data_IF_106076374425
#
_entry.id   IF_106076374425
#
_cell.length_a   1.000
_cell.length_b   1.000
_cell.length_c   1.000
_cell.angle_alpha   90.00
_cell.angle_beta   90.00
_cell.angle_gamma   90.00
#
_symmetry.space_group_name_H-M   'P 1'
#
loop_
_entity.id
_entity.type
_entity.pdbx_description
1 polymer ?
2 non-polymer ?
3 non-polymer ?
4 water ?
#
# COMPACT_ATOMS: atom_id res chain seq x y z
N UNK A 1 30.66 -3.08 11.57
CA UNK A 1 31.29 -1.90 11.00
C UNK A 1 30.52 -1.41 9.77
N UNK A 2 29.94 -2.36 9.02
CA UNK A 2 29.15 -2.03 7.83
C UNK A 2 27.66 -1.92 8.13
N UNK A 3 27.15 -2.83 8.96
CA UNK A 3 25.85 -2.63 9.60
C UNK A 3 25.81 -1.36 10.42
N UNK A 4 26.97 -0.80 10.77
CA UNK A 4 27.02 0.45 11.51
C UNK A 4 26.45 1.60 10.69
N UNK A 5 26.81 1.70 9.41
CA UNK A 5 26.20 2.70 8.56
C UNK A 5 24.69 2.53 8.52
N UNK A 6 24.22 1.29 8.40
CA UNK A 6 22.78 1.06 8.29
C UNK A 6 22.05 1.52 9.55
N UNK A 7 22.58 1.24 10.73
CA UNK A 7 21.89 1.69 11.94
C UNK A 7 21.90 3.20 12.02
N UNK A 8 23.00 3.82 11.60
CA UNK A 8 23.05 5.28 11.50
C UNK A 8 21.91 5.81 10.65
N UNK A 9 21.71 5.21 9.46
CA UNK A 9 20.61 5.64 8.59
C UNK A 9 19.29 5.56 9.35
N UNK A 10 19.04 4.42 9.98
CA UNK A 10 17.75 4.19 10.63
C UNK A 10 17.51 5.21 11.73
N UNK A 11 18.54 5.51 12.52
CA UNK A 11 18.41 6.52 13.57
C UNK A 11 17.99 7.88 13.00
N UNK A 12 18.61 8.30 11.89
CA UNK A 12 18.22 9.58 11.32
C UNK A 12 16.84 9.49 10.68
N UNK A 13 16.46 8.32 10.15
CA UNK A 13 15.10 8.17 9.63
C UNK A 13 14.10 8.21 10.75
N UNK A 14 14.47 7.65 11.90
CA UNK A 14 13.62 7.66 13.07
C UNK A 14 13.43 9.08 13.61
N UNK A 15 14.40 9.96 13.34
CA UNK A 15 14.35 11.33 13.87
C UNK A 15 13.04 12.01 13.51
N UNK A 16 12.60 11.88 12.26
CA UNK A 16 11.31 12.44 11.83
C UNK A 16 10.16 11.51 12.25
N UNK A 17 10.03 11.34 13.56
CA UNK A 17 8.94 10.59 14.16
C UNK A 17 8.46 11.18 15.46
N UNK A 18 9.23 12.06 16.11
CA UNK A 18 8.79 12.66 17.36
C UNK A 18 7.75 13.75 17.13
N UNK A 19 7.95 14.57 16.08
CA UNK A 19 7.05 15.66 15.77
C UNK A 19 5.96 15.25 14.79
N UNK A 20 5.70 13.94 14.67
CA UNK A 20 4.51 13.50 13.96
C UNK A 20 3.28 14.08 14.61
N UNK A 21 3.25 14.10 15.94
CA UNK A 21 2.04 14.45 16.68
C UNK A 21 1.49 15.81 16.24
N UNK A 22 2.37 16.75 15.91
CA UNK A 22 1.88 18.08 15.53
C UNK A 22 1.29 18.08 14.11
N UNK A 23 1.80 17.24 13.21
CA UNK A 23 1.24 17.13 11.88
C UNK A 23 0.08 16.15 11.83
N UNK A 24 0.21 15.02 12.53
CA UNK A 24 -0.87 14.04 12.58
C UNK A 24 -2.13 14.63 13.19
N UNK A 25 -1.99 15.60 14.09
CA UNK A 25 -3.14 16.30 14.60
C UNK A 25 -3.91 17.03 13.51
N UNK A 26 -3.19 17.70 12.60
CA UNK A 26 -3.86 18.42 11.54
C UNK A 26 -4.53 17.48 10.54
N UNK A 27 -3.92 16.32 10.30
CA UNK A 27 -4.54 15.35 9.40
C UNK A 27 -5.84 14.81 9.99
N UNK A 28 -5.78 14.36 11.24
CA UNK A 28 -6.97 13.79 11.89
C UNK A 28 -8.14 14.76 11.79
N UNK A 29 -7.90 16.03 12.10
CA UNK A 29 -8.97 17.01 12.04
C UNK A 29 -9.59 17.14 10.67
N UNK A 30 -8.75 17.19 9.62
CA UNK A 30 -9.29 17.34 8.27
C UNK A 30 -10.08 16.10 7.88
N UNK A 31 -9.57 14.90 8.17
CA UNK A 31 -10.31 13.72 7.70
C UNK A 31 -11.59 13.50 8.51
N UNK A 32 -11.61 13.91 9.79
CA UNK A 32 -12.86 13.78 10.52
C UNK A 32 -13.94 14.66 9.92
N UNK A 33 -13.61 15.92 9.62
CA UNK A 33 -14.51 16.81 8.89
C UNK A 33 -15.04 16.15 7.63
N UNK A 34 -14.14 15.60 6.82
CA UNK A 34 -14.54 15.03 5.54
C UNK A 34 -15.41 13.79 5.73
N UNK A 35 -15.11 12.99 6.74
CA UNK A 35 -15.94 11.81 6.99
C UNK A 35 -17.35 12.21 7.36
N UNK A 36 -17.46 13.12 8.33
CA UNK A 36 -18.77 13.58 8.74
C UNK A 36 -19.55 14.18 7.57
N UNK A 37 -18.86 14.94 6.70
CA UNK A 37 -19.55 15.51 5.55
C UNK A 37 -20.01 14.42 4.58
N UNK A 38 -19.19 13.39 4.39
CA UNK A 38 -19.57 12.32 3.47
C UNK A 38 -20.64 11.40 4.05
N UNK A 39 -20.66 11.25 5.37
CA UNK A 39 -21.73 10.48 6.00
C UNK A 39 -23.07 11.17 5.86
N UNK A 40 -23.07 12.50 5.70
CA UNK A 40 -24.30 13.25 5.51
C UNK A 40 -24.90 13.04 4.13
N UNK A 41 -24.27 12.21 3.31
CA UNK A 41 -24.71 11.94 1.94
C UNK A 41 -25.21 10.50 1.85
N UNK A 42 -26.37 10.34 1.23
CA UNK A 42 -26.99 9.00 1.17
C UNK A 42 -26.04 7.95 0.62
N UNK A 43 -25.34 8.25 -0.48
CA UNK A 43 -24.51 7.21 -1.12
C UNK A 43 -23.33 6.78 -0.26
N UNK A 44 -22.89 7.63 0.67
CA UNK A 44 -21.68 7.40 1.43
C UNK A 44 -21.95 7.23 2.92
N UNK A 45 -23.19 6.88 3.27
CA UNK A 45 -23.60 6.82 4.66
C UNK A 45 -22.70 5.90 5.49
N UNK A 46 -22.23 4.80 4.90
CA UNK A 46 -21.39 3.90 5.67
C UNK A 46 -19.91 4.16 5.57
N UNK A 47 -19.50 5.32 5.06
CA UNK A 47 -18.09 5.62 4.92
C UNK A 47 -17.39 5.62 6.29
N UNK A 48 -16.13 5.23 6.30
CA UNK A 48 -15.36 5.21 7.53
C UNK A 48 -13.89 5.00 7.25
N UNK A 49 -13.09 5.27 8.27
CA UNK A 49 -11.67 4.97 8.24
C UNK A 49 -11.42 3.48 8.28
N UNK A 50 -10.25 3.08 7.78
CA UNK A 50 -9.87 1.68 7.82
C UNK A 50 -9.55 1.21 9.24
N UNK A 51 -8.53 1.80 9.87
CA UNK A 51 -8.23 1.56 11.30
C UNK A 51 -8.45 2.87 12.06
N UNK A 52 -9.55 2.96 12.83
CA UNK A 52 -9.79 4.16 13.65
C UNK A 52 -8.82 4.18 14.82
N UNK A 53 -8.01 5.24 14.91
CA UNK A 53 -6.84 5.30 15.76
C UNK A 53 -5.54 5.22 14.99
N UNK A 54 -5.54 4.53 13.86
CA UNK A 54 -4.48 4.60 12.87
C UNK A 54 -5.00 5.39 11.67
N UNK A 55 -5.11 6.71 11.85
CA UNK A 55 -5.62 7.60 10.81
C UNK A 55 -4.79 7.49 9.54
N UNK A 56 -3.52 7.82 9.67
CA UNK A 56 -2.57 7.93 8.58
C UNK A 56 -1.72 6.67 8.50
N UNK A 57 -1.07 6.49 7.35
CA UNK A 57 0.13 5.69 7.27
C UNK A 57 1.17 6.50 6.49
N UNK A 58 2.43 6.07 6.57
CA UNK A 58 3.50 6.70 5.81
C UNK A 58 4.01 5.72 4.76
N UNK A 59 3.62 5.98 3.50
CA UNK A 59 4.12 5.18 2.39
C UNK A 59 5.58 5.50 2.10
N UNK A 60 5.93 6.78 2.10
CA UNK A 60 7.31 7.24 1.86
C UNK A 60 8.02 7.42 3.20
N UNK A 61 8.96 6.51 3.50
CA UNK A 61 9.69 6.56 4.75
C UNK A 61 10.54 7.83 4.85
N UNK A 62 10.82 8.49 3.72
CA UNK A 62 11.67 9.68 3.70
C UNK A 62 10.90 10.99 3.48
N UNK A 63 9.57 10.95 3.40
CA UNK A 63 8.75 12.15 3.30
C UNK A 63 7.73 12.11 4.43
N UNK A 64 8.14 12.52 5.64
CA UNK A 64 7.24 12.41 6.80
C UNK A 64 6.10 13.41 6.80
N UNK A 65 6.07 14.37 5.88
CA UNK A 65 4.91 15.25 5.76
C UNK A 65 3.88 14.77 4.75
N UNK A 66 4.05 13.59 4.17
CA UNK A 66 3.13 13.02 3.18
C UNK A 66 2.37 11.88 3.82
N UNK A 67 1.06 12.03 3.93
CA UNK A 67 0.23 11.08 4.66
C UNK A 67 -0.66 10.30 3.71
N UNK A 68 -0.99 9.08 4.11
CA UNK A 68 -1.83 8.21 3.30
C UNK A 68 -3.03 7.76 4.13
N UNK A 69 -4.24 7.96 3.59
CA UNK A 69 -5.48 7.71 4.31
C UNK A 69 -6.42 6.92 3.40
N UNK A 70 -7.16 5.97 3.99
CA UNK A 70 -8.10 5.15 3.23
C UNK A 70 -9.50 5.25 3.83
N UNK A 71 -10.45 5.75 3.04
CA UNK A 71 -11.87 5.75 3.40
C UNK A 71 -12.52 4.52 2.80
N UNK A 72 -13.04 3.65 3.65
CA UNK A 72 -13.71 2.44 3.21
C UNK A 72 -15.20 2.61 3.39
N UNK A 73 -15.97 1.80 2.67
CA UNK A 73 -17.42 1.92 2.69
C UNK A 73 -18.01 0.56 2.32
N UNK A 74 -18.86 0.01 3.19
CA UNK A 74 -19.25 -1.39 2.99
C UNK A 74 -20.29 -1.53 1.87
N UNK A 75 -20.10 -2.56 1.05
CA UNK A 75 -20.98 -2.92 -0.06
C UNK A 75 -21.54 -4.32 0.17
N UNK A 76 -22.66 -4.45 0.86
CA UNK A 76 -23.20 -5.79 1.14
C UNK A 76 -23.67 -6.48 -0.12
N UNK A 77 -23.54 -7.81 -0.11
CA UNK A 77 -23.98 -8.71 -1.18
C UNK A 77 -23.45 -8.22 -2.54
N UNK A 78 -22.15 -8.05 -2.55
CA UNK A 78 -21.41 -7.67 -3.75
C UNK A 78 -21.22 -8.90 -4.63
N UNK A 79 -21.20 -8.68 -5.93
CA UNK A 79 -20.92 -9.74 -6.90
C UNK A 79 -19.83 -9.24 -7.84
N UNK A 80 -18.64 -9.83 -7.73
CA UNK A 80 -17.51 -9.43 -8.57
C UNK A 80 -17.54 -10.20 -9.87
N UNK A 81 -16.91 -9.62 -10.89
CA UNK A 81 -16.75 -10.26 -12.19
C UNK A 81 -15.37 -9.86 -12.71
N UNK A 82 -14.46 -10.84 -12.73
CA UNK A 82 -13.05 -10.59 -13.02
C UNK A 82 -12.86 -10.03 -14.42
N UNK A 83 -12.05 -8.98 -14.53
CA UNK A 83 -11.82 -8.31 -15.81
C UNK A 83 -10.69 -8.99 -16.58
N UNK A 84 -10.98 -9.39 -17.82
CA UNK A 84 -10.07 -10.21 -18.60
C UNK A 84 -9.62 -11.37 -17.73
N UNK A 85 -8.33 -11.66 -17.73
CA UNK A 85 -7.76 -12.68 -16.85
C UNK A 85 -6.71 -12.05 -15.94
N UNK A 86 -6.98 -10.81 -15.51
CA UNK A 86 -5.97 -10.04 -14.79
C UNK A 86 -5.80 -10.50 -13.35
N UNK A 87 -6.78 -11.24 -12.82
CA UNK A 87 -6.75 -11.87 -11.50
C UNK A 87 -6.92 -10.86 -10.37
N UNK A 88 -6.59 -9.59 -10.62
CA UNK A 88 -6.68 -8.58 -9.55
C UNK A 88 -7.66 -7.46 -9.82
N UNK A 89 -8.25 -7.39 -11.01
CA UNK A 89 -9.16 -6.31 -11.39
C UNK A 89 -10.55 -6.88 -11.66
N UNK A 90 -11.56 -6.19 -11.17
CA UNK A 90 -12.90 -6.73 -11.15
C UNK A 90 -13.91 -5.64 -11.47
N UNK A 91 -14.92 -5.99 -12.25
CA UNK A 91 -16.15 -5.23 -12.28
C UNK A 91 -16.97 -5.52 -11.04
N UNK A 92 -17.75 -4.55 -10.60
CA UNK A 92 -18.55 -4.69 -9.39
C UNK A 92 -20.02 -4.68 -9.79
N UNK A 93 -20.75 -5.69 -9.31
CA UNK A 93 -22.20 -5.83 -9.48
C UNK A 93 -22.83 -6.05 -8.11
N UNK A 94 -24.16 -6.00 -8.07
CA UNK A 94 -24.91 -6.06 -6.83
C UNK A 94 -25.91 -7.20 -6.86
N UNK A 95 -25.93 -8.02 -5.80
CA UNK A 95 -26.91 -9.08 -5.70
C UNK A 95 -28.33 -8.55 -5.47
N UNK A 96 -28.47 -7.34 -4.95
CA UNK A 96 -29.77 -6.80 -4.58
C UNK A 96 -30.18 -5.64 -5.48
N UNK A 97 -31.49 -5.36 -5.46
CA UNK A 97 -32.11 -4.32 -6.28
C UNK A 97 -31.53 -2.94 -5.98
N UNK A 98 -31.65 -2.02 -6.94
CA UNK A 98 -31.22 -0.64 -6.67
C UNK A 98 -32.01 0.06 -5.57
N UNK A 99 -33.25 -0.38 -5.30
CA UNK A 99 -34.01 0.18 -4.18
C UNK A 99 -33.38 -0.17 -2.85
N UNK A 100 -32.78 -1.36 -2.73
CA UNK A 100 -32.05 -1.80 -1.54
C UNK A 100 -30.58 -1.38 -1.57
N UNK A 101 -30.14 -0.67 -2.59
CA UNK A 101 -28.73 -0.41 -2.85
C UNK A 101 -28.45 1.08 -2.86
N UNK A 102 -27.71 1.61 -1.88
CA UNK A 102 -27.45 3.06 -1.86
C UNK A 102 -26.55 3.51 -2.98
N UNK A 103 -25.67 2.65 -3.48
CA UNK A 103 -24.84 3.01 -4.62
C UNK A 103 -25.61 2.96 -5.93
N UNK A 104 -26.93 2.77 -5.86
CA UNK A 104 -27.76 2.67 -7.06
C UNK A 104 -27.55 3.86 -8.00
N UNK A 105 -27.37 5.06 -7.43
CA UNK A 105 -27.22 6.23 -8.30
C UNK A 105 -25.98 6.16 -9.17
N UNK A 106 -25.02 5.29 -8.83
CA UNK A 106 -23.75 5.16 -9.54
C UNK A 106 -23.71 4.00 -10.53
N UNK A 107 -24.82 3.28 -10.71
CA UNK A 107 -24.79 2.15 -11.62
C UNK A 107 -24.68 2.64 -13.06
N UNK A 108 -23.97 1.87 -13.87
CA UNK A 108 -23.95 2.08 -15.32
C UNK A 108 -24.42 0.75 -15.91
N UNK A 109 -25.73 0.66 -16.14
CA UNK A 109 -26.31 -0.60 -16.48
C UNK A 109 -26.29 -1.52 -15.29
N UNK A 110 -25.49 -2.57 -15.36
CA UNK A 110 -25.43 -3.55 -14.29
C UNK A 110 -24.24 -3.37 -13.38
N UNK A 111 -23.32 -2.44 -13.69
CA UNK A 111 -22.05 -2.39 -12.99
C UNK A 111 -21.87 -1.03 -12.30
N UNK A 112 -21.09 -1.06 -11.23
CA UNK A 112 -20.78 0.14 -10.46
C UNK A 112 -19.75 0.96 -11.20
N UNK A 113 -20.15 2.14 -11.69
CA UNK A 113 -19.21 3.02 -12.37
C UNK A 113 -18.24 3.59 -11.34
N UNK A 114 -16.97 3.19 -11.44
CA UNK A 114 -15.93 3.80 -10.61
C UNK A 114 -15.81 5.29 -10.91
N UNK A 115 -15.97 5.67 -12.17
CA UNK A 115 -15.78 7.08 -12.50
C UNK A 115 -16.92 7.93 -11.97
N UNK A 116 -18.14 7.38 -11.91
CA UNK A 116 -19.24 8.14 -11.33
C UNK A 116 -19.08 8.30 -9.83
N UNK A 117 -18.71 7.23 -9.13
CA UNK A 117 -18.55 7.32 -7.69
C UNK A 117 -17.36 8.21 -7.34
N UNK A 118 -16.27 8.12 -8.10
CA UNK A 118 -15.14 8.99 -7.86
C UNK A 118 -15.51 10.45 -8.05
N UNK A 119 -16.24 10.76 -9.13
CA UNK A 119 -16.62 12.15 -9.40
C UNK A 119 -17.37 12.76 -8.23
N UNK A 120 -18.33 12.01 -7.66
CA UNK A 120 -19.11 12.54 -6.55
C UNK A 120 -18.25 12.66 -5.30
N UNK A 121 -17.49 11.61 -5.01
CA UNK A 121 -16.53 11.63 -3.91
C UNK A 121 -15.66 12.88 -3.96
N UNK A 122 -15.05 13.13 -5.12
CA UNK A 122 -14.16 14.28 -5.28
C UNK A 122 -14.91 15.59 -5.12
N UNK A 123 -16.10 15.70 -5.73
CA UNK A 123 -16.87 16.94 -5.64
C UNK A 123 -17.16 17.30 -4.18
N UNK A 124 -17.60 16.31 -3.39
CA UNK A 124 -17.97 16.58 -1.99
C UNK A 124 -16.74 17.05 -1.21
N UNK A 125 -15.66 16.28 -1.26
CA UNK A 125 -14.42 16.68 -0.59
C UNK A 125 -13.93 18.02 -1.12
N UNK A 126 -14.07 18.24 -2.43
CA UNK A 126 -13.63 19.51 -2.99
C UNK A 126 -14.45 20.65 -2.42
N UNK A 127 -15.79 20.56 -2.53
CA UNK A 127 -16.67 21.60 -1.98
C UNK A 127 -16.44 21.78 -0.47
N UNK A 128 -16.16 20.69 0.25
CA UNK A 128 -15.98 20.79 1.70
C UNK A 128 -14.66 21.46 2.05
N UNK A 129 -13.58 21.17 1.30
CA UNK A 129 -12.27 21.76 1.58
C UNK A 129 -12.29 23.27 1.39
N UNK A 130 -13.18 23.78 0.53
CA UNK A 130 -13.28 25.22 0.33
C UNK A 130 -13.72 25.94 1.58
N UNK A 131 -14.30 25.20 2.54
CA UNK A 131 -14.74 25.75 3.82
C UNK A 131 -13.88 25.25 4.97
N UNK A 132 -12.66 24.79 4.68
CA UNK A 132 -11.66 24.48 5.68
C UNK A 132 -10.46 25.40 5.46
N UNK A 133 -9.94 25.92 6.57
CA UNK A 133 -9.08 27.10 6.57
C UNK A 133 -7.83 26.94 5.71
N UNK A 134 -6.83 26.21 6.21
CA UNK A 134 -5.53 26.16 5.56
C UNK A 134 -5.36 24.91 4.71
N UNK A 135 -6.39 24.49 3.98
CA UNK A 135 -6.31 23.26 3.22
C UNK A 135 -6.78 23.48 1.78
N UNK A 136 -6.16 22.76 0.85
CA UNK A 136 -6.51 22.80 -0.57
C UNK A 136 -6.40 21.42 -1.17
N UNK A 137 -7.04 21.24 -2.32
CA UNK A 137 -7.07 19.98 -3.06
C UNK A 137 -6.19 20.12 -4.30
N UNK A 138 -5.06 19.43 -4.34
CA UNK A 138 -4.18 19.52 -5.51
C UNK A 138 -4.58 18.51 -6.58
N UNK A 139 -5.26 17.41 -6.21
CA UNK A 139 -5.80 16.37 -7.11
C UNK A 139 -5.12 16.24 -8.48
N UNK A 141 -4.91 13.20 -8.73
CA UNK A 141 -5.41 12.51 -9.92
C UNK A 141 -4.28 12.04 -10.84
N UNK A 142 -4.67 11.47 -11.99
CA UNK A 142 -3.76 10.86 -12.97
C UNK A 142 -3.10 9.58 -12.44
N UNK A 143 -3.81 8.84 -11.60
CA UNK A 143 -3.28 7.58 -11.06
C UNK A 143 -4.35 6.50 -11.06
N UNK A 144 -5.15 6.44 -12.13
CA UNK A 144 -6.15 5.41 -12.27
C UNK A 144 -7.37 5.55 -11.39
N UNK A 145 -7.38 6.49 -10.45
CA UNK A 145 -8.50 6.64 -9.56
C UNK A 145 -8.13 6.65 -8.10
N UNK A 146 -7.21 5.77 -7.69
CA UNK A 146 -6.73 5.72 -6.32
C UNK A 146 -5.25 6.07 -6.30
N UNK A 147 -4.82 7.07 -5.49
CA UNK A 147 -5.70 7.88 -4.62
C UNK A 147 -6.56 8.84 -5.41
N UNK A 148 -7.68 9.19 -4.80
CA UNK A 148 -8.67 10.01 -5.48
C UNK A 148 -8.29 11.47 -5.45
N UNK A 149 -7.86 11.93 -4.28
CA UNK A 149 -7.53 13.33 -4.07
C UNK A 149 -6.27 13.38 -3.24
N UNK A 150 -5.59 14.50 -3.35
CA UNK A 150 -4.49 14.82 -2.48
C UNK A 150 -4.77 16.19 -1.90
N UNK A 151 -4.69 16.29 -0.58
CA UNK A 151 -4.96 17.55 0.11
C UNK A 151 -3.64 18.20 0.49
N UNK A 152 -3.62 19.52 0.51
CA UNK A 152 -2.48 20.26 1.01
C UNK A 152 -2.92 21.03 2.23
N UNK A 153 -2.62 20.49 3.42
CA UNK A 153 -2.81 21.20 4.67
C UNK A 153 -1.66 22.17 4.88
N UNK A 154 -1.98 23.37 5.35
CA UNK A 154 -1.03 24.48 5.30
C UNK A 154 -0.43 24.53 3.91
N UNK A 155 0.88 24.78 3.85
CA UNK A 155 1.61 24.66 2.60
C UNK A 155 2.71 23.61 2.74
N UNK A 156 2.45 22.55 3.51
CA UNK A 156 3.52 21.66 3.92
C UNK A 156 3.09 20.20 3.99
N UNK A 157 1.97 19.93 4.63
CA UNK A 157 1.49 18.56 4.83
C UNK A 157 0.55 18.19 3.71
N UNK A 158 0.68 16.95 3.24
CA UNK A 158 -0.12 16.49 2.11
C UNK A 158 -0.73 15.14 2.46
N UNK A 159 -2.03 14.99 2.19
CA UNK A 159 -2.76 13.78 2.53
C UNK A 159 -3.35 13.19 1.25
N UNK A 160 -3.04 11.92 0.99
CA UNK A 160 -3.69 11.16 -0.08
C UNK A 160 -4.91 10.46 0.50
N UNK A 161 -6.06 10.68 -0.11
CA UNK A 161 -7.31 10.05 0.33
C UNK A 161 -7.75 9.08 -0.76
N UNK A 162 -7.92 7.82 -0.39
CA UNK A 162 -8.27 6.74 -1.32
C UNK A 162 -9.61 6.15 -0.93
N UNK A 163 -10.52 6.06 -1.88
CA UNK A 163 -11.79 5.40 -1.62
C UNK A 163 -11.64 3.90 -1.81
N UNK A 164 -12.31 3.12 -0.95
CA UNK A 164 -12.24 1.68 -1.06
C UNK A 164 -13.59 1.08 -0.72
N UNK A 165 -14.05 0.13 -1.56
CA UNK A 165 -15.22 -0.67 -1.24
C UNK A 165 -14.80 -1.80 -0.32
N UNK A 166 -15.61 -2.05 0.71
CA UNK A 166 -15.35 -3.12 1.66
C UNK A 166 -16.33 -4.25 1.41
N UNK A 167 -15.83 -5.47 1.39
CA UNK A 167 -16.70 -6.64 1.28
C UNK A 167 -16.35 -7.62 2.38
N UNK A 168 -17.38 -8.13 3.05
CA UNK A 168 -17.16 -9.12 4.07
C UNK A 168 -17.30 -10.53 3.54
N UNK A 169 -17.53 -10.70 2.24
CA UNK A 169 -17.64 -12.05 1.71
C UNK A 169 -16.24 -12.66 1.65
N UNK A 170 -16.17 -13.95 1.30
CA UNK A 170 -14.87 -14.60 1.29
C UNK A 170 -14.04 -14.12 0.10
N UNK A 171 -12.71 -14.15 0.26
CA UNK A 171 -11.83 -13.56 -0.73
C UNK A 171 -11.98 -14.25 -2.09
N UNK A 172 -11.73 -13.53 -3.18
CA UNK A 172 -11.90 -14.12 -4.51
C UNK A 172 -10.95 -15.28 -4.75
N UNK A 173 -11.33 -16.08 -5.76
CA UNK A 173 -10.56 -17.30 -6.03
C UNK A 173 -9.11 -16.99 -6.38
N UNK A 174 -8.82 -15.84 -7.00
CA UNK A 174 -7.45 -15.53 -7.38
C UNK A 174 -6.52 -15.47 -6.17
N UNK A 175 -7.07 -15.36 -4.95
CA UNK A 175 -6.26 -15.32 -3.74
C UNK A 175 -6.12 -16.68 -3.08
N UNK A 176 -6.67 -17.74 -3.69
CA UNK A 176 -6.69 -19.05 -3.07
C UNK A 176 -5.30 -19.50 -2.66
N UNK A 177 -4.31 -19.30 -3.53
CA UNK A 177 -2.98 -19.80 -3.27
C UNK A 177 -2.01 -18.71 -2.82
N UNK A 178 -2.52 -17.54 -2.42
CA UNK A 178 -1.69 -16.46 -1.96
C UNK A 178 -1.48 -16.52 -0.46
N UNK A 179 -0.82 -15.48 0.06
CA UNK A 179 -0.61 -15.33 1.50
C UNK A 179 0.01 -16.59 2.10
N UNK A 180 1.15 -17.01 1.55
CA UNK A 180 1.79 -18.27 1.92
C UNK A 180 2.56 -18.09 3.24
N UNK A 181 1.81 -17.83 4.30
CA UNK A 181 2.42 -17.54 5.59
C UNK A 181 2.48 -18.78 6.49
N UNK A 182 2.10 -19.95 5.98
CA UNK A 182 1.85 -21.11 6.83
C UNK A 182 3.08 -21.53 7.62
N UNK A 183 4.25 -21.52 6.98
CA UNK A 183 5.48 -21.91 7.65
C UNK A 183 6.09 -20.78 8.48
N UNK A 184 5.52 -19.58 8.41
CA UNK A 184 6.09 -18.41 9.07
C UNK A 184 5.18 -17.98 10.22
N UNK A 185 3.96 -17.50 9.91
CA UNK A 185 3.01 -17.04 10.92
C UNK A 185 1.97 -18.08 11.31
N UNK A 186 1.95 -19.22 10.60
CA UNK A 186 1.12 -20.39 10.89
C UNK A 186 -0.16 -20.50 10.06
N UNK A 187 -0.63 -21.73 9.90
CA UNK A 187 -1.92 -21.96 9.27
C UNK A 187 -3.07 -21.37 10.09
N UNK A 188 -3.01 -21.46 11.42
CA UNK A 188 -4.06 -20.84 12.24
C UNK A 188 -4.23 -19.40 11.84
N UNK A 189 -3.12 -18.67 11.79
CA UNK A 189 -3.16 -17.26 11.51
C UNK A 189 -3.63 -17.00 10.08
N UNK A 190 -3.11 -17.77 9.11
CA UNK A 190 -3.58 -17.55 7.75
C UNK A 190 -5.09 -17.73 7.65
N UNK A 191 -5.62 -18.70 8.38
CA UNK A 191 -7.07 -18.90 8.38
C UNK A 191 -7.79 -17.75 9.07
N UNK A 192 -7.20 -17.17 10.13
CA UNK A 192 -7.85 -16.02 10.77
C UNK A 192 -7.87 -14.81 9.82
N UNK A 193 -6.74 -14.57 9.14
CA UNK A 193 -6.64 -13.37 8.31
C UNK A 193 -7.59 -13.45 7.13
N UNK A 194 -7.69 -14.64 6.51
CA UNK A 194 -8.58 -14.78 5.36
C UNK A 194 -10.07 -14.76 5.75
N UNK A 195 -10.39 -14.58 7.04
CA UNK A 195 -11.77 -14.34 7.46
C UNK A 195 -12.08 -12.86 7.60
N UNK A 196 -11.09 -11.99 7.37
CA UNK A 196 -11.29 -10.56 7.46
C UNK A 196 -11.88 -10.06 6.14
N UNK A 197 -12.37 -8.83 6.10
CA UNK A 197 -12.87 -8.28 4.83
C UNK A 197 -11.74 -8.14 3.83
N UNK A 198 -12.12 -8.05 2.57
CA UNK A 198 -11.18 -7.51 1.58
C UNK A 198 -11.73 -6.20 1.03
N UNK A 199 -10.85 -5.47 0.34
CA UNK A 199 -11.18 -4.16 -0.20
C UNK A 199 -10.97 -4.12 -1.69
N UNK A 200 -11.70 -3.23 -2.35
CA UNK A 200 -11.51 -2.94 -3.77
C UNK A 200 -11.31 -1.44 -3.89
N UNK A 201 -10.23 -1.03 -4.57
CA UNK A 201 -9.99 0.39 -4.81
C UNK A 201 -10.15 0.63 -6.32
N UNK A 202 -10.73 1.75 -6.73
CA UNK A 202 -10.90 2.02 -8.17
C UNK A 202 -9.54 2.22 -8.82
N UNK A 203 -9.22 1.34 -9.78
CA UNK A 203 -7.99 1.45 -10.57
C UNK A 203 -8.27 1.01 -12.00
N UNK A 204 -7.87 1.85 -12.96
CA UNK A 204 -7.83 1.51 -14.38
C UNK A 204 -7.08 0.22 -14.66
N UNK A 205 -7.28 -0.38 -15.83
CA UNK A 205 -6.55 -1.59 -16.20
C UNK A 205 -6.19 -1.55 -17.69
N UNK A 206 -4.95 -1.95 -17.99
CA UNK A 206 -4.38 -2.07 -19.36
C UNK A 206 -5.08 -1.24 -20.43
N UNK A 210 -5.30 2.04 -24.93
CA UNK A 210 -6.20 2.73 -24.01
C UNK A 210 -6.38 1.96 -22.70
N UNK A 211 -7.52 2.19 -22.03
CA UNK A 211 -7.76 1.63 -20.70
C UNK A 211 -9.22 1.24 -20.54
N UNK A 212 -9.48 0.36 -19.56
CA UNK A 212 -10.82 0.04 -19.09
C UNK A 212 -11.09 0.82 -17.81
N UNK A 213 -12.11 1.68 -17.84
CA UNK A 213 -12.27 2.76 -16.87
C UNK A 213 -13.08 2.35 -15.64
N UNK A 214 -13.78 1.22 -15.67
CA UNK A 214 -14.68 0.89 -14.57
C UNK A 214 -14.18 -0.25 -13.70
N UNK A 215 -12.91 -0.64 -13.82
CA UNK A 215 -12.45 -1.76 -13.03
C UNK A 215 -12.10 -1.32 -11.61
N UNK A 216 -12.08 -2.31 -10.72
CA UNK A 216 -11.67 -2.14 -9.33
C UNK A 216 -10.59 -3.18 -9.04
N UNK A 217 -9.65 -2.84 -8.17
CA UNK A 217 -8.52 -3.70 -7.88
C UNK A 217 -8.55 -4.12 -6.41
N UNK A 218 -8.28 -5.40 -6.14
CA UNK A 218 -8.27 -5.87 -4.77
C UNK A 218 -7.15 -5.20 -3.97
N UNK A 219 -7.43 -4.90 -2.71
CA UNK A 219 -6.45 -4.25 -1.85
C UNK A 219 -6.45 -4.95 -0.50
N UNK A 220 -5.25 -5.18 0.05
CA UNK A 220 -5.13 -5.92 1.30
C UNK A 220 -4.25 -5.19 2.30
N UNK A 221 -4.19 -3.87 2.23
CA UNK A 221 -3.22 -3.17 3.06
C UNK A 221 -3.53 -3.32 4.55
N UNK A 222 -4.79 -3.60 4.92
CA UNK A 222 -5.07 -3.93 6.31
C UNK A 222 -4.38 -5.23 6.75
N UNK A 223 -4.35 -6.23 5.88
CA UNK A 223 -3.61 -7.44 6.19
C UNK A 223 -2.10 -7.15 6.24
N UNK A 224 -1.58 -6.40 5.28
CA UNK A 224 -0.15 -6.04 5.32
C UNK A 224 0.21 -5.40 6.65
N UNK A 225 -0.57 -4.42 7.10
CA UNK A 225 -0.26 -3.79 8.37
C UNK A 225 -0.28 -4.81 9.50
N UNK A 226 -1.33 -5.64 9.55
CA UNK A 226 -1.44 -6.63 10.60
C UNK A 226 -0.23 -7.56 10.64
N UNK A 227 0.31 -7.93 9.49
CA UNK A 227 1.47 -8.81 9.52
C UNK A 227 2.70 -8.07 10.02
N UNK A 228 2.91 -6.83 9.57
CA UNK A 228 4.11 -6.09 10.00
C UNK A 228 4.11 -5.83 11.50
N UNK A 229 2.95 -5.61 12.11
CA UNK A 229 2.86 -5.35 13.54
C UNK A 229 2.76 -6.60 14.38
N UNK A 230 2.76 -7.77 13.74
CA UNK A 230 2.72 -9.03 14.45
C UNK A 230 3.40 -10.04 13.51
N UNK A 231 4.73 -9.95 13.45
CA UNK A 231 5.50 -10.34 12.27
C UNK A 231 6.42 -11.53 12.48
N UNK A 232 6.40 -12.13 13.66
CA UNK A 232 7.43 -13.10 13.98
C UNK A 232 6.86 -14.47 14.16
N UNK A 233 7.73 -15.48 14.06
CA UNK A 233 7.28 -16.80 14.44
C UNK A 233 6.97 -16.85 15.93
N UNK A 234 7.80 -16.21 16.73
CA UNK A 234 7.54 -16.15 18.17
C UNK A 234 6.49 -15.10 18.46
N UNK A 235 5.47 -15.48 19.21
CA UNK A 235 4.43 -14.52 19.53
C UNK A 235 5.04 -13.31 20.23
N UNK A 236 6.19 -13.48 20.88
CA UNK A 236 6.82 -12.40 21.62
C UNK A 236 7.97 -11.75 20.85
N UNK A 237 8.02 -11.91 19.53
CA UNK A 237 9.06 -11.22 18.75
C UNK A 237 8.97 -9.71 18.99
N UNK A 238 10.12 -9.11 19.23
CA UNK A 238 10.24 -7.67 19.50
C UNK A 238 9.44 -7.21 20.73
N UNK A 239 9.16 -8.10 21.69
CA UNK A 239 8.58 -7.65 22.96
C UNK A 239 9.58 -7.68 24.11
N UNK A 240 10.84 -8.00 23.87
CA UNK A 240 11.83 -7.90 24.92
C UNK A 240 13.22 -7.82 24.29
N UNK A 241 14.19 -7.45 25.14
CA UNK A 241 15.59 -7.28 24.73
C UNK A 241 16.12 -8.49 23.96
N UNK A 242 15.66 -9.69 24.29
CA UNK A 242 16.28 -10.90 23.75
C UNK A 242 15.66 -11.39 22.45
N UNK A 243 14.61 -10.74 21.96
CA UNK A 243 13.95 -11.16 20.73
C UNK A 243 13.72 -9.99 19.81
N UNK A 244 14.69 -9.09 19.68
CA UNK A 244 14.56 -7.97 18.76
C UNK A 244 15.05 -8.41 17.39
N UNK A 245 14.15 -8.44 16.40
CA UNK A 245 14.51 -8.79 15.03
C UNK A 245 14.71 -7.53 14.20
N UNK A 246 15.19 -7.70 12.98
CA UNK A 246 15.40 -6.57 12.09
C UNK A 246 14.52 -6.65 10.84
N UNK A 247 13.40 -7.38 10.93
CA UNK A 247 12.44 -7.40 9.83
C UNK A 247 11.99 -5.98 9.46
N UNK A 248 11.35 -5.26 10.41
CA UNK A 248 10.87 -3.91 10.10
C UNK A 248 11.99 -2.98 9.66
N UNK A 249 13.17 -3.07 10.29
CA UNK A 249 14.30 -2.24 9.85
C UNK A 249 14.63 -2.51 8.40
N UNK A 250 14.70 -3.79 8.01
CA UNK A 250 15.04 -4.13 6.63
C UNK A 250 14.05 -3.53 5.64
N UNK A 251 12.76 -3.62 5.93
CA UNK A 251 11.78 -3.03 5.02
C UNK A 251 11.96 -1.52 4.91
N UNK A 252 12.23 -0.84 6.04
CA UNK A 252 12.53 0.59 5.96
C UNK A 252 13.70 0.85 5.01
N UNK A 253 14.78 0.09 5.15
CA UNK A 253 15.95 0.32 4.32
C UNK A 253 15.64 0.09 2.84
N UNK A 254 15.13 -1.10 2.50
CA UNK A 254 14.55 -1.34 1.18
C UNK A 254 13.78 -0.11 0.68
N UNK A 255 12.78 0.34 1.44
CA UNK A 255 12.00 1.49 1.01
C UNK A 255 12.89 2.71 0.78
N UNK A 256 13.73 3.06 1.76
CA UNK A 256 14.59 4.24 1.62
C UNK A 256 15.51 4.13 0.42
N UNK A 257 16.02 2.92 0.16
CA UNK A 257 16.93 2.72 -0.96
C UNK A 257 16.26 3.05 -2.28
N UNK A 258 14.99 2.63 -2.44
CA UNK A 258 14.29 2.93 -3.69
C UNK A 258 13.92 4.40 -3.79
N UNK A 259 13.46 5.01 -2.70
CA UNK A 259 13.10 6.43 -2.74
C UNK A 259 14.31 7.29 -3.06
N UNK A 260 15.46 6.99 -2.45
CA UNK A 260 16.66 7.76 -2.74
C UNK A 260 17.08 7.61 -4.20
N UNK A 261 17.06 6.37 -4.72
CA UNK A 261 17.40 6.17 -6.13
C UNK A 261 16.42 6.91 -7.02
N UNK A 262 15.11 6.82 -6.72
CA UNK A 262 14.13 7.56 -7.49
C UNK A 262 14.43 9.06 -7.46
N UNK A 263 14.82 9.59 -6.29
CA UNK A 263 15.24 10.98 -6.22
C UNK A 263 16.51 11.22 -7.03
N UNK A 264 17.47 10.29 -6.94
CA UNK A 264 18.76 10.47 -7.59
C UNK A 264 18.63 10.55 -9.11
N UNK A 265 17.65 9.87 -9.68
CA UNK A 265 17.45 9.82 -11.12
C UNK A 265 16.02 10.24 -11.48
N UNK A 266 15.55 11.33 -10.86
CA UNK A 266 14.23 11.87 -11.24
C UNK A 266 14.26 12.47 -12.64
N UNK A 267 15.41 13.01 -13.05
CA UNK A 267 15.49 13.61 -14.38
C UNK A 267 15.42 12.55 -15.47
N UNK A 268 16.23 11.50 -15.36
CA UNK A 268 15.93 10.29 -16.10
C UNK A 268 14.56 9.79 -15.67
N UNK A 269 13.89 9.01 -16.51
CA UNK A 269 12.53 8.62 -16.20
C UNK A 269 12.37 7.11 -16.36
N UNK A 270 13.24 6.37 -15.68
CA UNK A 270 13.23 4.92 -15.71
C UNK A 270 12.67 4.32 -14.43
N UNK A 271 12.87 4.98 -13.30
CA UNK A 271 12.37 4.50 -12.02
C UNK A 271 10.99 5.02 -11.68
N UNK A 272 10.31 5.71 -12.60
CA UNK A 272 9.01 6.28 -12.27
C UNK A 272 7.98 5.21 -11.99
N UNK A 273 8.15 4.03 -12.58
CA UNK A 273 7.14 2.97 -12.45
C UNK A 273 7.29 2.15 -11.17
N UNK A 274 8.42 2.22 -10.48
CA UNK A 274 8.61 1.44 -9.27
C UNK A 274 8.07 2.21 -8.07
N UNK A 275 7.56 1.46 -7.09
CA UNK A 275 6.97 2.08 -5.91
C UNK A 275 7.33 1.27 -4.67
N UNK A 276 6.91 1.82 -3.53
CA UNK A 276 7.13 1.12 -2.26
C UNK A 276 6.44 -0.22 -2.24
N UNK A 277 5.26 -0.34 -2.87
CA UNK A 277 4.58 -1.63 -2.86
C UNK A 277 5.49 -2.74 -3.40
N UNK A 278 6.31 -2.42 -4.42
CA UNK A 278 7.21 -3.43 -4.98
C UNK A 278 8.21 -3.93 -3.95
N UNK A 279 8.77 -3.04 -3.12
CA UNK A 279 9.74 -3.56 -2.15
C UNK A 279 9.02 -4.16 -0.94
N UNK A 280 7.85 -3.63 -0.56
CA UNK A 280 7.05 -4.34 0.43
C UNK A 280 6.70 -5.76 -0.05
N UNK A 281 6.24 -5.91 -1.30
CA UNK A 281 5.89 -7.24 -1.81
C UNK A 281 7.11 -8.17 -1.77
N UNK A 282 8.25 -7.72 -2.29
CA UNK A 282 9.44 -8.55 -2.22
C UNK A 282 9.83 -8.85 -0.78
N UNK A 283 9.67 -7.86 0.11
CA UNK A 283 10.01 -8.10 1.51
C UNK A 283 9.19 -9.27 2.07
N UNK A 284 7.87 -9.25 1.89
CA UNK A 284 7.05 -10.37 2.37
C UNK A 284 7.51 -11.71 1.79
N UNK A 285 7.84 -11.75 0.50
CA UNK A 285 8.38 -12.99 -0.06
C UNK A 285 9.64 -13.45 0.68
N UNK A 286 10.53 -12.52 1.05
CA UNK A 286 11.75 -12.90 1.76
C UNK A 286 11.43 -13.43 3.14
N UNK A 287 10.48 -12.80 3.85
CA UNK A 287 10.02 -13.34 5.12
C UNK A 287 9.54 -14.77 4.97
N UNK A 288 8.86 -15.08 3.87
CA UNK A 288 8.38 -16.44 3.68
C UNK A 288 9.53 -17.42 3.47
N UNK A 289 10.58 -17.00 2.74
CA UNK A 289 11.74 -17.87 2.54
C UNK A 289 12.57 -18.00 3.80
N UNK A 290 12.42 -17.06 4.72
CA UNK A 290 13.24 -16.98 5.93
C UNK A 290 12.29 -16.81 7.12
N UNK A 291 11.57 -17.87 7.49
CA UNK A 291 10.47 -17.70 8.46
C UNK A 291 10.91 -17.72 9.92
N UNK A 292 12.08 -18.24 10.26
CA UNK A 292 12.51 -18.26 11.65
C UNK A 292 12.98 -16.88 12.09
N UNK A 293 12.64 -16.50 13.32
CA UNK A 293 13.12 -15.25 13.87
C UNK A 293 14.63 -15.23 14.03
N UNK A 294 15.29 -16.40 14.09
CA UNK A 294 16.74 -16.43 14.17
C UNK A 294 17.42 -16.08 12.85
N UNK A 295 16.67 -16.10 11.75
CA UNK A 295 17.13 -15.60 10.46
C UNK A 295 16.97 -14.09 10.32
N UNK A 296 16.55 -13.40 11.39
CA UNK A 296 16.44 -11.94 11.39
C UNK A 296 17.05 -11.32 12.64
N UNK A 297 18.09 -11.94 13.21
CA UNK A 297 18.70 -11.40 14.42
C UNK A 297 19.19 -9.99 14.16
N UNK A 298 19.01 -9.10 15.14
CA UNK A 298 19.46 -7.71 14.96
C UNK A 298 20.97 -7.64 14.76
N UNK A 299 21.72 -8.56 15.36
CA UNK A 299 23.16 -8.54 15.12
C UNK A 299 23.48 -8.89 13.67
N UNK A 300 22.54 -9.47 12.92
CA UNK A 300 22.75 -9.82 11.53
C UNK A 300 22.12 -8.83 10.57
N UNK A 301 21.90 -7.58 11.00
CA UNK A 301 21.14 -6.64 10.17
C UNK A 301 21.78 -6.47 8.81
N UNK A 302 23.09 -6.26 8.78
CA UNK A 302 23.78 -6.15 7.50
C UNK A 302 23.48 -7.33 6.59
N UNK A 303 23.56 -8.55 7.13
CA UNK A 303 23.33 -9.73 6.29
C UNK A 303 21.88 -9.83 5.86
N UNK A 304 20.94 -9.56 6.77
CA UNK A 304 19.52 -9.63 6.45
C UNK A 304 19.15 -8.63 5.37
N UNK A 305 19.59 -7.37 5.50
CA UNK A 305 19.31 -6.38 4.48
C UNK A 305 19.88 -6.80 3.13
N UNK A 306 21.07 -7.41 3.14
CA UNK A 306 21.67 -7.89 1.91
C UNK A 306 20.78 -8.93 1.23
N UNK A 307 20.16 -9.82 2.02
CA UNK A 307 19.30 -10.82 1.41
C UNK A 307 18.09 -10.20 0.75
N UNK A 308 17.57 -9.11 1.33
CA UNK A 308 16.44 -8.42 0.71
C UNK A 308 16.83 -7.79 -0.62
N UNK A 309 18.01 -7.18 -0.68
CA UNK A 309 18.52 -6.66 -1.95
C UNK A 309 18.67 -7.80 -2.95
N UNK A 310 19.31 -8.91 -2.55
CA UNK A 310 19.59 -9.98 -3.50
C UNK A 310 18.32 -10.61 -4.06
N UNK A 311 17.31 -10.83 -3.21
CA UNK A 311 16.01 -11.26 -3.71
C UNK A 311 15.46 -10.25 -4.72
N UNK A 312 15.39 -8.98 -4.31
CA UNK A 312 14.80 -7.96 -5.17
C UNK A 312 15.52 -7.89 -6.51
N UNK A 313 16.85 -7.95 -6.48
CA UNK A 313 17.63 -7.97 -7.73
C UNK A 313 17.20 -9.13 -8.62
N UNK A 314 17.03 -10.32 -8.05
CA UNK A 314 16.61 -11.45 -8.87
C UNK A 314 15.22 -11.23 -9.43
N UNK A 315 14.34 -10.57 -8.66
CA UNK A 315 13.02 -10.21 -9.18
C UNK A 315 13.16 -9.35 -10.43
N UNK A 316 13.95 -8.27 -10.34
CA UNK A 316 14.20 -7.45 -11.54
C UNK A 316 14.75 -8.29 -12.68
N UNK A 317 15.83 -9.03 -12.41
CA UNK A 317 16.53 -9.73 -13.49
C UNK A 317 15.63 -10.77 -14.15
N UNK A 318 14.85 -11.50 -13.36
CA UNK A 318 13.93 -12.48 -13.94
C UNK A 318 12.61 -11.87 -14.36
N UNK A 319 12.31 -10.64 -13.96
CA UNK A 319 11.04 -9.99 -14.29
C UNK A 319 9.85 -10.73 -13.70
N UNK A 320 10.00 -11.23 -12.47
CA UNK A 320 8.90 -11.84 -11.73
C UNK A 320 8.86 -11.23 -10.34
N UNK A 321 7.69 -10.72 -9.96
CA UNK A 321 7.41 -10.30 -8.58
C UNK A 321 5.90 -10.50 -8.36
N UNK A 322 5.54 -11.68 -7.86
CA UNK A 322 4.14 -12.02 -7.69
C UNK A 322 3.51 -11.18 -6.59
N UNK A 323 2.32 -10.65 -6.86
CA UNK A 323 1.56 -10.00 -5.79
C UNK A 323 1.37 -11.04 -4.70
N UNK A 324 1.52 -10.61 -3.44
CA UNK A 324 1.68 -11.58 -2.35
C UNK A 324 0.37 -12.24 -1.98
N UNK A 325 -0.74 -11.75 -2.50
CA UNK A 325 -2.06 -12.30 -2.26
C UNK A 325 -2.65 -12.91 -3.51
N UNK A 326 -2.25 -12.43 -4.68
CA UNK A 326 -2.75 -12.85 -5.97
C UNK A 326 -1.54 -13.37 -6.74
N UNK A 327 -1.14 -14.62 -6.49
CA UNK A 327 0.14 -15.09 -7.07
C UNK A 327 0.22 -15.04 -8.58
N UNK A 328 -0.90 -15.18 -9.30
CA UNK A 328 -0.84 -15.06 -10.75
C UNK A 328 -0.76 -13.62 -11.26
N UNK A 329 -0.78 -12.62 -10.37
CA UNK A 329 -0.62 -11.24 -10.79
C UNK A 329 0.83 -10.83 -10.56
N UNK A 330 1.51 -10.49 -11.63
CA UNK A 330 2.95 -10.26 -11.62
C UNK A 330 3.22 -8.77 -11.72
N UNK A 331 3.69 -8.17 -10.62
CA UNK A 331 3.93 -6.74 -10.61
C UNK A 331 5.03 -6.35 -11.59
N UNK A 332 5.86 -7.29 -12.01
CA UNK A 332 6.99 -6.98 -12.89
C UNK A 332 6.80 -7.53 -14.30
N UNK A 333 5.57 -7.84 -14.70
CA UNK A 333 5.36 -8.31 -16.06
C UNK A 333 5.83 -7.25 -17.04
N UNK A 334 6.32 -7.72 -18.19
CA UNK A 334 6.76 -6.79 -19.22
C UNK A 334 5.64 -5.87 -19.69
N UNK A 335 4.38 -6.24 -19.48
CA UNK A 335 3.25 -5.40 -19.84
C UNK A 335 3.08 -4.22 -18.88
N UNK A 336 3.70 -4.25 -17.71
CA UNK A 336 3.56 -3.22 -16.69
C UNK A 336 4.79 -2.33 -16.56
N UNK A 337 5.97 -2.94 -16.56
CA UNK A 337 7.26 -2.25 -16.51
C UNK A 337 8.18 -2.89 -17.53
N UNK A 338 8.85 -2.08 -18.33
CA UNK A 338 9.65 -2.59 -19.45
C UNK A 338 11.07 -2.94 -19.01
N UNK A 339 11.73 -3.78 -19.81
CA UNK A 339 13.00 -4.37 -19.43
C UNK A 339 14.08 -3.31 -19.20
N UNK A 340 14.12 -2.29 -20.06
CA UNK A 340 15.11 -1.22 -19.91
C UNK A 340 15.08 -0.64 -18.50
N UNK A 341 13.89 -0.43 -17.95
CA UNK A 341 13.78 0.15 -16.62
C UNK A 341 14.28 -0.82 -15.56
N UNK A 342 13.91 -2.09 -15.68
CA UNK A 342 14.35 -3.06 -14.68
C UNK A 342 15.86 -3.22 -14.72
N UNK A 343 16.43 -3.23 -15.92
CA UNK A 343 17.89 -3.31 -16.06
C UNK A 343 18.57 -2.07 -15.51
N UNK A 344 17.93 -0.89 -15.62
CA UNK A 344 18.54 0.32 -15.10
C UNK A 344 18.61 0.26 -13.58
N UNK A 345 17.49 -0.03 -12.94
CA UNK A 345 17.47 -0.14 -11.49
C UNK A 345 18.36 -1.28 -11.01
N UNK A 346 18.42 -2.39 -11.77
CA UNK A 346 19.36 -3.45 -11.44
C UNK A 346 20.77 -2.88 -11.35
N UNK A 347 21.18 -2.17 -12.40
CA UNK A 347 22.51 -1.56 -12.44
C UNK A 347 22.75 -0.65 -11.24
N UNK A 348 21.77 0.17 -10.86
CA UNK A 348 22.00 1.13 -9.79
C UNK A 348 22.09 0.42 -8.44
N UNK A 349 21.13 -0.46 -8.16
CA UNK A 349 21.19 -1.23 -6.93
C UNK A 349 22.49 -2.02 -6.85
N UNK A 350 22.87 -2.66 -7.95
CA UNK A 350 24.13 -3.41 -7.96
C UNK A 350 25.30 -2.49 -7.66
N UNK A 351 25.25 -1.25 -8.17
CA UNK A 351 26.30 -0.28 -7.86
C UNK A 351 26.29 0.08 -6.39
N UNK A 352 25.09 0.35 -5.85
CA UNK A 352 24.99 0.86 -4.49
C UNK A 352 25.55 -0.14 -3.50
N UNK A 353 25.13 -1.40 -3.60
CA UNK A 353 25.64 -2.38 -2.63
C UNK A 353 27.12 -2.65 -2.83
N UNK A 354 27.62 -2.54 -4.05
CA UNK A 354 29.07 -2.70 -4.20
C UNK A 354 29.86 -1.50 -3.67
N UNK A 355 29.20 -0.44 -3.21
CA UNK A 355 29.92 0.70 -2.64
C UNK A 355 29.31 1.11 -1.30
N UNK A 356 28.72 0.16 -0.58
CA UNK A 356 28.24 0.39 0.78
C UNK A 356 27.19 1.49 0.82
N UNK A 357 26.38 1.55 -0.22
CA UNK A 357 25.21 2.41 -0.32
C UNK A 357 25.55 3.88 -0.07
N UNK A 358 26.19 4.54 -1.04
CA UNK A 358 26.42 5.98 -0.91
C UNK A 358 25.13 6.80 -0.95
N UNK A 359 24.02 6.29 -1.50
CA UNK A 359 22.79 7.07 -1.48
C UNK A 359 22.25 7.22 -0.07
N UNK A 360 22.78 6.47 0.88
CA UNK A 360 22.27 6.58 2.22
C UNK A 360 22.79 7.82 2.94
N UNK A 361 24.00 8.27 2.57
CA UNK A 361 24.69 9.37 3.27
C UNK A 361 24.06 10.75 3.08
#
# INVERSE_FOLDING_TARGET
MGASKLRAVLEKLKLSRDDISTAAGMVKGVVDHLLLRLKCDSAFRGVGLLNTGSYYEHVKISAPNEFDVMFKLEVPRIQLEEYSNTRAYYFVKFKRNPKENPLSQFLEGEILSASKMLSKFRKIIKEEINDIKDTDVIMKRKRGGSPAVTLLISEKISVDITLALESKSSWPASTQEGLRIQNWLSAKVRKQLRLKPFYLVPKHAKEGNGFQEETWRLSFSHIEKEILNNHGKSKTCCENKEEKCCRKDCLKLMKYLLEQLKERFKDKKHLDKFSSYHVKTAFFHVCTQNPQDSQWDRKDLGLCFDNCVTYFLQCLRTEKLENYFIPEFNLFSSNLIDKRSKEFLTKQIEYERNNEFPVFDEF
#
